data_IF_988047298760
#
_entry.id   IF_988047298760
#
_cell.length_a   1.000
_cell.length_b   1.000
_cell.length_c   1.000
_cell.angle_alpha   90.00
_cell.angle_beta   90.00
_cell.angle_gamma   90.00
#
_symmetry.space_group_name_H-M   'P 1'
#
loop_
_entity.id
_entity.type
_entity.pdbx_description
1 polymer ?
#
# COMPACT_ATOMS: atom_id res chain seq x y z
N UNK A 1 -29.63 -9.16 0.45
CA UNK A 1 -28.33 -8.42 0.61
C UNK A 1 -28.04 -7.07 1.21
N UNK A 2 -27.54 -6.74 2.22
CA UNK A 2 -27.30 -5.54 2.45
C UNK A 2 -26.33 -4.95 1.62
N UNK A 3 -27.03 -3.84 0.97
CA UNK A 3 -26.57 -2.60 0.13
C UNK A 3 -25.70 -1.95 1.25
N UNK A 4 -24.34 -2.30 1.47
CA UNK A 4 -23.42 -1.35 2.02
C UNK A 4 -23.46 -0.37 1.41
N UNK A 5 -23.86 0.89 1.82
CA UNK A 5 -23.79 2.65 1.07
C UNK A 5 -22.43 2.23 0.71
N UNK A 6 -22.45 2.97 0.02
CA UNK A 6 -21.16 3.67 -1.07
C UNK A 6 -21.03 4.70 -0.34
N UNK A 7 -19.28 4.83 0.09
CA UNK A 7 -19.07 6.13 0.28
C UNK A 7 -18.22 7.11 -0.22
N UNK A 8 -18.15 8.14 -0.06
CA UNK A 8 -17.35 9.16 -0.74
C UNK A 8 -16.55 10.66 -0.26
N UNK A 9 -16.36 11.26 -0.82
CA UNK A 9 -15.72 13.05 0.09
C UNK A 9 -16.67 13.35 1.05
N UNK A 10 -16.08 14.01 2.30
CA UNK A 10 -17.07 13.76 2.84
C UNK A 10 -17.58 13.14 4.27
N UNK A 11 -17.48 11.97 3.79
CA UNK A 11 -17.95 10.81 4.77
C UNK A 11 -17.15 11.11 5.60
N UNK A 12 -16.83 9.66 6.42
CA UNK A 12 -16.30 9.27 7.59
C UNK A 12 -15.53 7.70 7.16
N UNK A 13 -14.62 8.41 7.08
CA UNK A 13 -13.54 7.27 7.09
C UNK A 13 -12.60 6.53 7.72
N UNK A 14 -13.12 4.85 7.95
CA UNK A 14 -11.74 4.25 8.54
C UNK A 14 -11.97 4.37 10.15
N UNK A 15 -10.90 4.72 10.95
CA UNK A 15 -11.10 4.89 12.12
C UNK A 15 -11.27 6.60 12.66
N UNK A 16 -11.39 7.43 11.33
CA UNK A 16 -11.72 9.26 11.47
C UNK A 16 -10.50 9.72 11.08
N UNK A 17 -9.18 8.85 10.94
CA UNK A 17 -8.52 9.69 10.36
C UNK A 17 -7.98 10.01 9.29
N UNK A 18 -8.96 9.21 7.66
CA UNK A 18 -8.80 8.92 7.07
C UNK A 18 -9.99 9.50 6.10
N UNK A 19 -9.34 10.55 4.61
CA UNK A 19 -10.54 10.73 3.72
C UNK A 19 -9.90 11.13 2.44
N UNK A 20 -11.29 11.23 1.88
CA UNK A 20 -11.40 11.02 0.08
C UNK A 20 -11.07 12.61 -0.48
N UNK A 21 -9.83 12.92 -1.29
CA UNK A 21 -10.35 14.56 -2.22
C UNK A 21 -10.29 13.19 -3.38
N UNK A 22 -11.13 14.53 -4.06
CA UNK A 22 -11.38 14.45 -5.72
C UNK A 22 -11.06 15.59 -6.21
N UNK A 23 -10.44 15.56 -7.61
CA UNK A 23 -9.98 16.57 -8.48
C UNK A 23 -8.30 16.76 -8.24
N UNK A 24 -7.55 15.78 -7.72
CA UNK A 24 -5.92 16.11 -7.01
C UNK A 24 -5.09 16.76 -7.61
N UNK A 25 -5.10 16.25 -9.49
CA UNK A 25 -4.36 16.97 -10.37
C UNK A 25 -5.10 18.15 -10.92
N UNK A 26 -4.89 19.18 -11.67
CA UNK A 26 -5.05 20.00 -12.59
C UNK A 26 -6.02 18.86 -13.41
N UNK A 27 -6.96 19.65 -14.74
CA UNK A 27 -7.37 18.47 -15.43
C UNK A 27 -6.41 18.65 -16.43
N UNK A 28 -5.71 19.60 -16.88
CA UNK A 28 -4.36 19.46 -17.72
C UNK A 28 -3.93 18.04 -17.55
N UNK A 29 -3.44 17.89 -16.41
CA UNK A 29 -2.45 16.51 -16.24
C UNK A 29 -3.15 15.26 -16.19
N UNK A 30 -4.88 15.70 -15.52
CA UNK A 30 -5.60 14.76 -15.82
C UNK A 30 -5.85 13.74 -16.77
N UNK A 31 -5.89 14.63 -18.11
CA UNK A 31 -6.58 14.39 -19.26
C UNK A 31 -5.23 13.03 -19.65
N UNK A 32 -4.12 13.19 -19.50
CA UNK A 32 -3.47 12.73 -20.15
C UNK A 32 -2.17 11.62 -19.41
N UNK A 33 -2.42 11.82 -17.99
CA UNK A 33 -1.70 11.42 -16.63
C UNK A 33 -1.97 9.48 -16.64
N UNK A 34 -3.07 9.12 -17.30
CA UNK A 34 -3.45 7.46 -17.48
C UNK A 34 -2.57 7.06 -18.92
N UNK A 35 -2.55 7.94 -19.89
CA UNK A 35 -1.91 7.42 -20.97
C UNK A 35 -0.33 7.11 -20.53
N UNK A 36 0.04 8.63 -20.19
CA UNK A 36 1.46 8.44 -20.28
C UNK A 36 2.04 7.58 -18.93
N UNK A 37 1.35 7.15 -17.66
CA UNK A 37 1.76 6.90 -16.89
C UNK A 37 1.52 4.88 -17.52
N UNK A 38 0.57 4.53 -18.09
CA UNK A 38 0.88 3.88 -18.86
C UNK A 38 2.06 2.99 -19.91
N UNK A 39 2.51 4.44 -20.36
CA UNK A 39 3.89 4.27 -21.44
C UNK A 39 5.25 4.53 -20.50
N UNK A 40 4.84 5.34 -19.34
CA UNK A 40 6.28 5.59 -18.94
C UNK A 40 6.64 4.57 -17.95
N UNK A 41 5.65 4.08 -17.12
CA UNK A 41 6.20 2.69 -16.08
C UNK A 41 6.66 1.96 -16.25
N UNK A 42 7.44 1.16 -15.56
CA UNK A 42 8.37 0.26 -15.92
C UNK A 42 7.52 -1.04 -15.16
N UNK A 43 6.14 -1.20 -16.02
CA UNK A 43 5.72 -2.56 -15.86
C UNK A 43 6.26 -4.00 -15.04
N UNK A 44 5.97 -4.79 -14.40
CA UNK A 44 6.81 -6.06 -14.03
C UNK A 44 5.13 -6.83 -13.57
N UNK A 45 6.18 -8.13 -13.26
CA UNK A 45 4.94 -9.09 -12.82
C UNK A 45 5.32 -9.84 -10.95
N UNK A 46 4.75 -9.34 -10.50
CA UNK A 46 5.29 -10.10 -8.64
C UNK A 46 4.81 -10.99 -8.49
N UNK A 47 5.28 -11.58 -8.11
CA UNK A 47 4.96 -13.03 -7.09
C UNK A 47 4.51 -13.08 -5.97
N UNK A 48 3.92 -13.76 -5.55
CA UNK A 48 3.39 -13.85 -3.60
C UNK A 48 3.26 -15.29 -4.16
N UNK A 49 3.53 -16.02 -2.97
CA UNK A 49 3.15 -17.56 -2.20
C UNK A 49 3.32 -18.24 -3.72
N UNK A 50 4.04 -18.10 -4.31
CA UNK A 50 4.61 -19.17 -5.43
C UNK A 50 3.48 -18.90 -7.04
N UNK A 51 2.66 -17.60 -7.15
CA UNK A 51 1.55 -17.60 -8.05
C UNK A 51 1.92 -15.74 -8.57
N UNK A 52 1.67 -15.58 -9.10
CA UNK A 52 1.36 -13.72 -10.11
C UNK A 52 -0.05 -13.37 -9.51
N UNK A 53 0.72 -12.06 -8.93
CA UNK A 53 -0.35 -11.43 -8.20
C UNK A 53 -1.08 -11.05 -10.05
N UNK A 54 -2.32 -10.57 -9.66
CA UNK A 54 -3.45 -10.08 -10.78
C UNK A 54 -3.53 -8.98 -11.12
N UNK A 55 -2.45 -8.61 -11.11
CA UNK A 55 -2.12 -6.82 -11.79
C UNK A 55 -0.44 -6.46 -11.89
N UNK A 56 -0.68 -5.75 -13.09
CA UNK A 56 0.88 -5.36 -12.93
C UNK A 56 1.19 -4.42 -11.81
N UNK A 57 2.94 -4.37 -11.51
CA UNK A 57 3.21 -3.63 -10.66
C UNK A 57 4.37 -2.94 -11.01
N UNK A 58 4.71 -2.08 -10.47
CA UNK A 58 6.10 -1.17 -10.35
C UNK A 58 6.61 -0.31 -9.07
N UNK A 59 7.69 -0.13 -8.76
CA UNK A 59 8.06 0.52 -7.53
C UNK A 59 9.10 1.87 -8.15
N UNK A 60 8.54 3.04 -8.16
CA UNK A 60 9.44 4.54 -8.41
C UNK A 60 9.67 5.08 -6.50
N UNK A 61 10.69 5.49 -6.49
CA UNK A 61 11.25 6.53 -5.25
C UNK A 61 11.92 7.48 -5.63
N UNK A 62 12.47 8.20 -4.42
CA UNK A 62 13.65 9.13 -4.28
C UNK A 62 14.73 8.69 -4.41
N UNK A 63 15.95 8.83 -5.92
CA UNK A 63 17.09 8.74 -5.40
C UNK A 63 18.17 9.50 -4.63
N UNK A 64 19.09 9.46 -4.09
CA UNK A 64 19.80 10.58 -3.48
C UNK A 64 20.98 10.36 -4.41
N UNK A 65 21.96 11.51 -3.99
CA UNK A 65 22.87 11.58 -5.42
C UNK A 65 24.33 10.74 -5.08
N UNK A 66 23.68 9.82 -3.91
CA UNK A 66 24.95 8.96 -3.75
C UNK A 66 24.27 7.57 -4.53
N UNK A 67 23.68 7.55 -4.80
CA UNK A 67 22.83 6.71 -5.58
C UNK A 67 21.85 5.93 -4.59
N UNK A 68 21.69 6.34 -2.92
CA UNK A 68 20.97 5.41 -2.02
C UNK A 68 19.64 5.90 -2.76
N UNK A 69 18.46 4.86 -1.93
CA UNK A 69 16.99 4.76 -2.40
C UNK A 69 16.33 4.55 -1.15
N UNK A 70 14.97 4.32 -1.24
CA UNK A 70 14.08 4.00 -0.37
C UNK A 70 13.33 2.90 0.18
N UNK A 71 13.38 1.87 0.91
CA UNK A 71 12.91 0.42 0.83
C UNK A 71 11.74 0.39 1.26
N UNK A 72 10.60 -0.11 0.60
CA UNK A 72 9.16 -0.55 1.74
C UNK A 72 9.31 -2.29 1.71
N UNK A 73 9.65 -2.76 2.86
CA UNK A 73 9.57 -3.99 3.32
C UNK A 73 8.17 -4.38 3.21
N UNK A 74 7.46 -5.51 2.59
CA UNK A 74 6.07 -6.20 3.58
C UNK A 74 6.40 -7.89 2.70
N UNK A 75 4.98 -8.72 2.96
CA UNK A 75 5.54 -10.11 2.56
C UNK A 75 5.32 -10.08 1.24
N UNK A 76 6.46 -10.79 0.17
CA UNK A 76 6.54 -11.05 -1.10
C UNK A 76 7.79 -11.61 -1.30
N UNK A 77 7.69 -12.60 -2.31
CA UNK A 77 8.50 -13.52 -2.79
C UNK A 77 10.44 -12.51 -3.30
N UNK A 78 9.74 -11.66 -3.67
CA UNK A 78 10.49 -10.56 -4.37
C UNK A 78 9.59 -9.58 -4.41
N UNK A 79 10.65 -8.11 -4.15
CA UNK A 79 10.02 -6.91 -4.68
C UNK A 79 10.69 -6.68 -6.29
N UNK A 80 9.56 -5.71 -6.89
CA UNK A 80 10.20 -5.25 -8.07
C UNK A 80 11.52 -3.72 -7.87
N UNK A 81 12.43 -3.92 -8.54
CA UNK A 81 13.44 -2.98 -8.45
C UNK A 81 12.68 -1.71 -8.00
N UNK A 82 13.61 -0.45 -7.53
CA UNK A 82 12.87 0.80 -7.34
C UNK A 82 13.62 1.33 -8.76
N UNK A 83 12.92 2.11 -9.49
CA UNK A 83 13.16 3.16 -10.16
C UNK A 83 12.77 4.83 -10.12
N UNK A 84 13.50 5.58 -10.30
CA UNK A 84 13.83 6.59 -10.35
C UNK A 84 12.19 7.50 -10.94
N UNK A 85 11.42 8.13 -9.93
CA UNK A 85 9.91 9.04 -10.44
C UNK A 85 9.99 9.47 -11.84
N UNK A 86 8.88 8.35 -12.65
CA UNK A 86 8.56 8.93 -14.10
C UNK A 86 8.28 10.33 -13.86
N UNK A 87 8.10 11.17 -15.18
CA UNK A 87 7.86 12.54 -15.56
C UNK A 87 6.18 12.67 -14.27
N UNK A 88 5.54 11.85 -15.32
CA UNK A 88 3.95 12.05 -14.72
C UNK A 88 3.80 11.56 -13.51
N UNK A 89 4.40 10.47 -12.84
CA UNK A 89 4.04 10.52 -11.55
C UNK A 89 5.02 11.28 -10.06
N UNK A 90 6.00 11.67 -10.52
CA UNK A 90 6.28 13.36 -10.00
C UNK A 90 5.88 14.41 -10.15
N UNK A 91 5.35 14.61 -11.27
CA UNK A 91 4.06 15.59 -11.08
C UNK A 91 2.89 15.57 -9.92
N UNK A 92 2.43 13.99 -10.29
CA UNK A 92 1.62 13.68 -9.58
C UNK A 92 1.55 13.78 -7.81
N UNK A 93 2.75 13.13 -7.78
CA UNK A 93 3.61 13.35 -6.32
C UNK A 93 3.79 14.39 -5.58
N UNK A 94 3.77 15.88 -6.58
CA UNK A 94 4.36 16.83 -6.04
C UNK A 94 3.00 17.52 -5.83
N UNK A 95 1.52 17.83 -6.12
CA UNK A 95 0.16 17.57 -5.84
C UNK A 95 0.17 17.14 -4.60
N UNK A 96 0.61 15.82 -4.42
CA UNK A 96 0.00 14.47 -3.27
C UNK A 96 1.01 15.37 -1.90
N UNK A 97 1.59 15.87 -1.97
CA UNK A 97 3.17 16.26 -1.38
C UNK A 97 1.96 17.55 -0.43
N UNK A 98 1.30 18.25 -1.08
CA UNK A 98 0.56 19.90 -1.43
C UNK A 98 -0.67 19.62 -1.09
N UNK A 99 -1.70 18.82 -0.89
CA UNK A 99 -2.55 18.02 -0.28
C UNK A 99 -1.95 17.50 1.11
N UNK A 100 -1.00 16.41 1.48
CA UNK A 100 -1.06 16.10 2.60
C UNK A 100 -0.26 17.08 3.28
N UNK A 101 0.82 18.23 3.15
CA UNK A 101 1.34 18.96 3.88
C UNK A 101 2.71 17.98 4.64
N UNK A 102 3.12 17.13 3.85
CA UNK A 102 4.34 16.21 4.41
C UNK A 102 4.76 15.29 3.07
N UNK A 103 6.42 15.04 3.24
CA UNK A 103 6.90 14.46 2.02
C UNK A 103 6.27 13.02 1.32
N UNK A 104 6.59 12.22 0.11
CA UNK A 104 6.50 11.05 0.37
C UNK A 104 7.65 10.64 -0.97
N UNK A 105 7.93 9.58 -0.73
CA UNK A 105 9.53 9.34 -1.50
C UNK A 105 9.68 8.18 -2.12
N UNK A 106 8.48 7.37 -1.94
CA UNK A 106 8.35 6.04 -2.49
C UNK A 106 6.66 6.05 -2.84
N UNK A 107 6.74 5.38 -4.16
CA UNK A 107 5.72 4.69 -4.56
C UNK A 107 5.15 3.57 -5.07
N UNK A 108 4.16 2.43 -4.42
CA UNK A 108 3.93 1.55 -5.20
C UNK A 108 2.85 1.55 -6.41
N UNK A 109 3.63 1.34 -7.79
CA UNK A 109 2.37 1.52 -8.72
C UNK A 109 1.31 0.33 -9.26
N UNK A 110 -0.07 0.16 -9.32
CA UNK A 110 -0.64 -1.17 -9.68
C UNK A 110 -1.70 -0.76 -10.72
N UNK A 111 -1.02 -1.34 -11.76
CA UNK A 111 -1.93 -1.56 -13.44
C UNK A 111 -3.07 -2.51 -13.04
N UNK A 112 -4.50 -2.14 -12.92
CA UNK A 112 -5.81 -2.84 -13.05
C UNK A 112 -5.92 -2.93 -14.30
N UNK A 113 -5.85 -4.01 -15.39
CA UNK A 113 -6.15 -4.05 -16.84
C UNK A 113 -7.25 -4.53 -16.93
N UNK A 114 -8.16 -4.87 -15.89
CA UNK A 114 -10.02 -4.90 -15.43
C UNK A 114 -10.23 -5.50 -14.72
N UNK A 115 -11.60 -5.44 -14.62
CA UNK A 115 -12.42 -5.36 -12.82
C UNK A 115 -12.24 -6.83 -12.56
N UNK A 116 -11.79 -7.68 -13.45
CA UNK A 116 -11.02 -9.33 -12.54
C UNK A 116 -9.34 -8.93 -12.08
N UNK A 117 -8.73 -7.90 -11.95
CA UNK A 117 -7.42 -7.95 -11.28
C UNK A 117 -8.12 -6.94 -10.18
N UNK A 118 -7.34 -8.01 -8.56
CA UNK A 118 -7.68 -7.28 -7.78
C UNK A 118 -6.66 -7.50 -6.67
N UNK A 119 -6.76 -7.00 -5.12
CA UNK A 119 -5.77 -7.46 -4.29
C UNK A 119 -6.70 -7.95 -3.17
N UNK A 120 -6.15 -8.50 -2.39
CA UNK A 120 -6.56 -8.61 -1.33
C UNK A 120 -6.65 -8.37 -0.17
N UNK A 121 -7.61 -8.42 0.75
CA UNK A 121 -7.59 -7.56 2.33
C UNK A 121 -6.37 -7.75 3.00
N UNK A 122 -5.67 -6.53 3.40
CA UNK A 122 -4.40 -6.66 3.70
C UNK A 122 -4.61 -5.02 4.46
N UNK A 123 -3.15 -5.13 5.66
CA UNK A 123 -2.49 -3.65 6.32
C UNK A 123 -1.71 -3.67 5.93
N UNK A 124 -1.18 -1.88 5.08
CA UNK A 124 0.49 -1.98 4.71
C UNK A 124 1.09 -1.88 5.87
N UNK A 125 2.63 -2.52 5.80
CA UNK A 125 3.42 -2.45 6.84
C UNK A 125 4.26 -1.57 7.22
N UNK A 126 4.06 -1.01 7.92
CA UNK A 126 4.93 -0.05 8.83
C UNK A 126 5.90 0.10 9.21
N UNK A 127 6.89 -0.85 9.08
CA UNK A 127 8.25 -0.90 9.47
C UNK A 127 9.62 -0.11 8.96
N UNK A 128 9.21 0.32 7.57
CA UNK A 128 10.10 1.41 6.95
C UNK A 128 8.96 2.65 6.76
N UNK A 129 7.39 2.47 7.23
CA UNK A 129 6.89 3.94 6.76
C UNK A 129 7.14 5.07 7.73
N UNK A 130 7.93 6.40 8.02
CA UNK A 130 7.78 7.43 8.83
C UNK A 130 7.20 7.30 10.00
N UNK A 131 7.42 7.04 10.95
CA UNK A 131 6.47 7.34 12.08
C UNK A 131 6.31 8.44 12.83
N UNK A 132 7.27 9.21 13.15
CA UNK A 132 7.60 10.66 14.00
C UNK A 132 8.14 11.98 12.91
N UNK A 133 7.21 12.80 12.47
CA UNK A 133 5.62 12.89 12.88
C UNK A 133 5.39 11.74 11.74
N UNK A 134 3.88 11.28 12.28
CA UNK A 134 3.02 10.29 11.65
C UNK A 134 2.77 10.70 10.36
N UNK A 135 3.03 9.79 9.12
CA UNK A 135 2.90 9.70 7.66
C UNK A 135 1.50 9.07 7.49
N UNK A 136 0.68 9.79 6.47
CA UNK A 136 -0.06 9.00 5.98
C UNK A 136 0.24 7.97 4.14
N UNK A 137 -0.19 7.14 4.25
CA UNK A 137 -0.41 6.11 3.41
C UNK A 137 -1.69 6.85 1.87
N UNK A 138 -0.76 6.71 0.77
CA UNK A 138 -2.23 7.97 0.03
C UNK A 138 -2.16 6.84 -0.98
N UNK A 139 -3.49 6.48 -1.54
CA UNK A 139 -3.39 5.88 -3.09
C UNK A 139 -4.60 7.01 -3.67
N UNK A 140 -3.78 7.25 -4.43
CA UNK A 140 -4.20 8.28 -6.43
C UNK A 140 -4.72 6.95 -6.99
N UNK A 141 -5.97 7.41 -7.81
CA UNK A 141 -6.85 6.47 -8.40
C UNK A 141 -6.90 7.22 -10.04
N UNK A 142 -6.32 6.65 -11.07
CA UNK A 142 -6.23 7.19 -12.27
C UNK A 142 -7.27 6.15 -13.21
N UNK A 143 -8.21 5.82 -14.04
CA UNK A 143 -8.93 5.19 -14.84
C UNK A 143 -10.42 4.84 -14.36
N UNK A 144 -10.44 3.72 -14.88
CA UNK A 144 -12.33 3.19 -14.30
C UNK A 144 -11.89 3.59 -12.84
N UNK A 145 -13.01 3.70 -12.00
CA UNK A 145 -13.66 3.82 -10.72
C UNK A 145 -13.78 2.06 -10.41
N UNK A 146 -13.11 2.17 -9.35
CA UNK A 146 -13.15 0.60 -8.33
C UNK A 146 -13.41 0.84 -6.92
N UNK A 147 -13.76 0.28 -6.14
CA UNK A 147 -14.20 0.03 -4.93
C UNK A 147 -13.35 -0.11 -4.27
N UNK A 148 -12.76 0.24 -2.97
CA UNK A 148 -11.74 0.13 -2.15
C UNK A 148 -12.61 -0.24 -0.83
N UNK A 149 -12.57 -1.85 -0.28
CA UNK A 149 -13.57 -1.69 1.22
C UNK A 149 -12.14 -2.01 2.31
N UNK A 150 -12.67 -1.50 2.88
CA UNK A 150 -12.26 -1.37 4.60
C UNK A 150 -12.75 -2.12 5.37
N UNK A 151 -12.09 -3.09 5.67
CA UNK A 151 -13.00 -4.17 7.32
C UNK A 151 -12.48 -4.10 8.12
N UNK A 152 -12.74 -3.75 9.27
CA UNK A 152 -12.20 -3.86 10.64
C UNK A 152 -11.27 -4.73 10.88
N UNK A 153 -9.82 -4.84 11.20
CA UNK A 153 -9.24 -6.33 11.86
C UNK A 153 -10.49 -6.95 12.66
N UNK A 154 -9.83 -7.95 12.94
CA UNK A 154 -10.58 -9.38 13.89
C UNK A 154 -9.19 -9.43 15.23
N UNK A 155 -9.49 -8.55 16.12
CA UNK A 155 -8.48 -8.51 17.15
C UNK A 155 -8.88 -10.14 18.00
N UNK A 156 -7.84 -10.80 18.15
CA UNK A 156 -7.60 -12.35 18.52
C UNK A 156 -7.78 -12.17 20.26
N UNK A 157 -7.97 -10.76 20.99
CA UNK A 157 -8.28 -10.97 22.00
C UNK A 157 -9.78 -11.06 22.35
N UNK A 158 -10.68 -10.29 21.42
CA UNK A 158 -12.23 -10.37 21.75
C UNK A 158 -12.66 -11.60 21.49
N UNK A 159 -11.64 -12.56 20.25
CA UNK A 159 -11.72 -13.60 19.60
C UNK A 159 -11.67 -14.80 20.91
N UNK A 160 -11.29 -15.18 21.90
CA UNK A 160 -10.68 -15.70 22.89
C UNK A 160 -11.78 -15.35 24.19
N UNK A 161 -12.48 -14.05 24.56
CA UNK A 161 -13.53 -13.94 25.46
C UNK A 161 -14.42 -14.43 24.92
N UNK A 162 -15.25 -14.01 23.65
CA UNK A 162 -16.20 -14.88 22.98
C UNK A 162 -16.51 -16.44 22.31
N UNK A 163 -15.84 -17.36 23.00
CA UNK A 163 -15.77 -18.64 23.11
C UNK A 163 -17.46 -19.36 23.89
N UNK A 164 -18.32 -18.57 24.28
CA UNK A 164 -19.83 -18.83 24.55
C UNK A 164 -20.44 -19.12 22.73
N UNK A 165 -20.55 -20.83 22.91
CA UNK A 165 -21.57 -21.11 22.21
C UNK A 165 -22.76 -20.54 21.62
N UNK A 166 -23.26 -20.49 20.34
CA UNK A 166 -24.42 -20.31 20.01
C UNK A 166 -24.91 -18.85 19.62
N UNK A 167 -24.21 -18.14 19.73
CA UNK A 167 -24.93 -16.76 18.60
C UNK A 167 -24.33 -16.35 17.37
N UNK A 168 -24.61 -15.74 16.85
CA UNK A 168 -24.65 -15.48 15.05
C UNK A 168 -23.75 -14.29 15.31
N UNK A 169 -22.20 -14.52 15.23
CA UNK A 169 -21.62 -13.01 15.52
C UNK A 169 -22.55 -12.04 14.45
N UNK A 170 -22.22 -10.61 14.89
CA UNK A 170 -22.08 -9.56 13.84
C UNK A 170 -21.17 -9.68 12.85
N UNK A 171 -21.56 -9.51 11.53
CA UNK A 171 -20.62 -9.23 10.48
C UNK A 171 -19.73 -7.74 11.04
N UNK A 172 -18.26 -8.10 10.76
CA UNK A 172 -17.78 -6.42 10.84
C UNK A 172 -17.75 -5.87 10.02
N UNK A 173 -17.48 -4.82 11.12
CA UNK A 173 -17.58 -3.31 10.21
C UNK A 173 -16.44 -3.37 9.18
N UNK A 174 -17.50 -2.75 8.15
CA UNK A 174 -17.03 -2.77 6.72
C UNK A 174 -17.46 -1.56 6.07
N UNK A 175 -16.70 -0.78 5.34
CA UNK A 175 -17.02 0.26 4.49
C UNK A 175 -16.33 -0.03 3.05
N UNK A 176 -17.31 0.62 2.42
CA UNK A 176 -17.02 0.60 0.79
C UNK A 176 -16.58 1.59 0.11
N UNK A 177 -15.92 1.88 -0.06
CA UNK A 177 -15.86 3.60 -0.94
C UNK A 177 -15.27 3.79 -2.17
N UNK A 178 -15.92 4.40 -3.34
CA UNK A 178 -15.44 4.54 -4.70
C UNK A 178 -14.30 5.60 -4.59
N UNK A 179 -13.60 5.07 -5.45
CA UNK A 179 -12.11 5.78 -5.91
C UNK A 179 -12.73 5.91 -7.39
N UNK A 180 -12.80 7.18 -8.22
CA UNK A 180 -13.29 7.37 -9.52
C UNK A 180 -12.03 8.18 -9.60
N UNK A 181 -11.67 8.38 -11.11
CA UNK A 181 -10.56 8.91 -12.01
C UNK A 181 -10.56 10.21 -11.03
N UNK A 182 -9.01 10.64 -11.11
CA UNK A 182 -8.58 11.71 -10.46
C UNK A 182 -8.87 11.74 -9.39
N UNK A 183 -9.14 10.89 -8.10
CA UNK A 183 -9.08 10.87 -6.79
C UNK A 183 -7.98 10.14 -6.16
N UNK A 184 -7.98 10.94 -4.70
CA UNK A 184 -6.51 10.15 -4.00
C UNK A 184 -7.18 10.01 -2.04
N UNK A 185 -7.52 8.51 -2.00
CA UNK A 185 -7.93 8.16 -0.91
C UNK A 185 -6.49 8.23 0.50
N UNK A 186 -6.50 9.13 1.24
CA UNK A 186 -5.29 9.48 2.42
C UNK A 186 -5.72 8.60 3.58
N UNK A 187 -4.99 7.18 3.88
CA UNK A 187 -5.50 6.39 4.95
C UNK A 187 -4.03 7.05 6.04
N UNK A 188 -4.94 7.34 7.50
CA UNK A 188 -4.36 7.52 8.54
C UNK A 188 -3.73 6.50 9.15
N UNK A 189 -3.45 6.57 9.92
CA UNK A 189 -1.90 5.62 10.39
C UNK A 189 -3.16 4.64 11.70
N UNK A 190 -4.14 5.41 12.23
CA UNK A 190 -5.01 4.49 13.25
C UNK A 190 -5.99 3.31 12.42
N UNK A 191 -6.46 4.15 10.79
CA UNK A 191 -6.92 3.14 9.92
C UNK A 191 -6.39 2.27 9.27
N UNK A 192 -4.97 2.21 9.44
CA UNK A 192 -4.01 1.43 8.88
C UNK A 192 -3.59 0.33 10.06
N UNK A 193 -3.50 1.06 11.07
CA UNK A 193 -3.89 0.45 12.26
C UNK A 193 -4.73 -1.02 12.58
N UNK A 194 -6.20 0.07 12.61
CA UNK A 194 -7.35 -1.06 13.12
C UNK A 194 -8.37 -1.35 12.25
N UNK A 195 -7.77 -1.43 10.51
CA UNK A 195 -8.94 -1.67 9.27
C UNK A 195 -7.75 -2.59 8.83
N UNK A 196 -8.06 -3.78 8.01
CA UNK A 196 -7.79 -4.18 6.65
C UNK A 196 -8.35 -3.60 5.23
N UNK A 197 -7.74 -3.28 4.10
CA UNK A 197 -8.49 -2.69 3.13
C UNK A 197 -8.28 -3.29 1.73
N UNK A 198 -8.68 -3.76 0.71
CA UNK A 198 -8.42 -4.15 -0.53
C UNK A 198 -9.55 -4.14 -1.65
N UNK A 199 -9.24 -4.40 -3.17
CA UNK A 199 -9.86 -4.02 -3.91
C UNK A 199 -10.47 -5.56 -4.59
N UNK A 200 -11.97 -5.71 -4.35
CA UNK A 200 -12.59 -6.83 -4.88
C UNK A 200 -12.64 -7.31 -6.59
N UNK A 201 -12.73 -8.25 -6.86
CA UNK A 201 -13.08 -8.58 -8.97
C UNK A 201 -14.19 -8.10 -8.49
N UNK A 202 -14.43 -7.17 -9.16
CA UNK A 202 -15.85 -6.93 -10.34
C UNK A 202 -16.31 -7.71 -11.03
N UNK A 203 -16.75 -8.88 -11.35
CA UNK A 203 -17.19 -9.33 -12.38
C UNK A 203 -19.27 -9.24 -12.78
N UNK A 204 -19.64 -8.21 -12.63
CA UNK A 204 -20.19 -7.83 -13.04
C UNK A 204 -20.72 -7.43 -14.58
N UNK A 205 -21.42 -7.76 -15.35
CA UNK A 205 -21.37 -7.40 -17.07
C UNK A 205 -21.19 -6.08 -17.36
N UNK A 206 -20.79 -6.08 -18.34
CA UNK A 206 -20.24 -4.70 -19.06
C UNK A 206 -21.43 -3.18 -19.25
N UNK A 207 -22.66 -3.67 -19.52
CA UNK A 207 -23.86 -3.22 -19.25
C UNK A 207 -24.59 -2.79 -17.62
N UNK A 208 -24.14 -3.38 -16.53
CA UNK A 208 -24.26 -2.88 -15.48
C UNK A 208 -23.01 -1.81 -14.83
N UNK A 209 -22.39 -1.38 -15.63
CA UNK A 209 -21.33 -0.70 -14.88
C UNK A 209 -21.54 0.60 -15.45
N UNK A 210 -21.21 1.63 -14.57
CA UNK A 210 -21.13 2.86 -14.81
C UNK A 210 -20.10 3.51 -16.15
N UNK A 211 -20.70 4.59 -16.44
CA UNK A 211 -19.47 5.44 -17.55
C UNK A 211 -18.15 5.59 -16.71
N UNK A 212 -18.33 6.09 -15.38
CA UNK A 212 -17.12 6.20 -14.37
C UNK A 212 -16.72 4.90 -13.99
N UNK A 213 -16.96 3.59 -13.85
CA UNK A 213 -16.12 1.88 -13.77
C UNK A 213 -16.13 1.29 -15.22
N UNK A 214 -16.22 1.65 -16.76
CA UNK A 214 -15.53 2.01 -17.97
C UNK A 214 -14.77 2.39 -18.38
N UNK A 215 -14.41 3.71 -17.47
CA UNK A 215 -13.59 4.73 -18.16
C UNK A 215 -12.22 4.17 -18.08
N UNK A 216 -11.25 4.22 -19.18
CA UNK A 216 -10.75 4.04 -20.02
C UNK A 216 -10.35 2.38 -20.50
N UNK A 217 -11.91 1.85 -21.00
CA UNK A 217 -11.97 0.45 -21.33
C UNK A 217 -11.97 -0.29 -19.90
N UNK A 218 -12.34 0.25 -18.49
CA UNK A 218 -12.53 -0.46 -17.63
C UNK A 218 -11.33 -1.07 -16.71
N UNK A 219 -10.00 -0.46 -17.18
CA UNK A 219 -8.25 -0.25 -16.72
C UNK A 219 -8.27 0.87 -15.89
N UNK A 220 -7.20 0.37 -15.03
CA UNK A 220 -7.05 1.61 -13.31
C UNK A 220 -5.68 1.43 -13.53
N UNK A 221 -5.51 2.79 -13.08
CA UNK A 221 -3.67 2.56 -12.35
C UNK A 221 -4.03 3.08 -10.96
N UNK A 222 -3.21 2.71 -10.02
CA UNK A 222 -2.93 3.06 -8.76
C UNK A 222 -1.99 3.48 -8.25
N UNK A 223 -1.43 4.52 -7.52
CA UNK A 223 -0.49 4.97 -7.11
C UNK A 223 -0.22 4.94 -5.24
N UNK A 224 0.20 3.90 -4.68
CA UNK A 224 0.34 4.40 -3.43
C UNK A 224 1.40 4.53 -2.89
N UNK A 225 1.78 6.31 -2.60
CA UNK A 225 2.62 6.65 -1.96
C UNK A 225 2.55 6.97 -0.40
N UNK A 226 4.29 6.53 -0.48
CA UNK A 226 4.89 6.49 1.40
C UNK A 226 5.73 7.68 1.47
N UNK A 227 5.73 8.07 2.50
CA UNK A 227 7.22 8.45 3.36
C UNK A 227 7.79 7.14 3.99
N UNK A 228 9.23 7.04 3.48
CA UNK A 228 9.91 6.10 3.61
C UNK A 228 11.09 6.53 4.62
N UNK A 229 11.58 5.59 5.67
CA UNK A 229 12.64 5.68 6.53
C UNK A 229 13.59 5.09 6.41
N UNK A 230 13.94 3.97 5.79
CA UNK A 230 14.59 3.30 5.76
C UNK A 230 15.02 3.22 3.99
N UNK A 231 16.37 2.64 4.08
CA UNK A 231 17.25 2.94 2.53
C UNK A 231 18.04 1.99 2.66
N UNK A 232 18.32 1.82 1.05
CA UNK A 232 19.37 1.22 0.56
C UNK A 232 20.79 1.91 0.08
N UNK A 233 21.78 1.24 -0.04
CA UNK A 233 23.12 1.71 -0.71
C UNK A 233 22.93 1.16 -2.13
N UNK A 234 23.30 2.23 -3.03
CA UNK A 234 23.19 2.11 -4.50
C UNK A 234 23.52 1.20 -5.21
N UNK A 235 24.36 0.12 -4.52
CA UNK A 235 24.80 -1.20 -4.61
C UNK A 235 23.51 -2.52 -3.78
N UNK A 236 22.96 -1.93 -3.44
CA UNK A 236 22.18 -2.72 -2.27
C UNK A 236 22.45 -3.67 -1.51
N UNK A 237 23.59 -3.06 -0.83
CA UNK A 237 25.13 -4.12 0.06
C UNK A 237 24.33 -3.68 1.53
N UNK A 238 24.27 -2.25 1.85
CA UNK A 238 23.88 -1.91 2.98
C UNK A 238 22.60 -1.10 3.45
N UNK A 239 22.06 -1.23 4.40
CA UNK A 239 20.67 -1.05 4.78
C UNK A 239 20.95 0.15 6.56
N UNK A 240 19.90 1.15 6.21
CA UNK A 240 20.07 1.93 6.91
C UNK A 240 18.61 2.46 7.42
N UNK A 241 18.01 3.07 8.64
CA UNK A 241 16.97 4.10 8.58
C UNK A 241 16.00 3.12 9.70
N UNK A 242 15.23 3.82 10.13
CA UNK A 242 14.11 3.24 11.14
C UNK A 242 13.58 2.14 11.23
N UNK A 243 13.64 1.28 9.91
CA UNK A 243 13.22 -0.27 10.02
C UNK A 243 14.13 -1.13 10.29
N UNK A 244 15.40 -0.52 9.58
CA UNK A 244 16.78 -1.31 9.97
C UNK A 244 17.32 -1.47 11.57
N UNK A 245 18.38 -2.38 11.80
CA UNK A 245 18.99 -1.81 12.85
C UNK A 245 20.13 -1.14 13.05
N UNK A 246 20.94 -0.81 11.91
CA UNK A 246 21.39 0.86 12.15
C UNK A 246 20.55 1.23 11.69
N UNK A 247 20.36 2.84 12.52
CA UNK A 247 19.21 3.83 12.07
C UNK A 247 19.53 4.97 11.17
N UNK A 248 20.92 5.18 11.01
CA UNK A 248 21.73 6.38 10.72
C UNK A 248 22.32 5.52 9.22
N UNK A 249 22.82 6.17 8.30
CA UNK A 249 23.81 5.87 6.87
C UNK A 249 25.27 5.46 7.93
N UNK A 250 25.49 6.86 9.04
CA UNK A 250 26.84 6.31 9.70
C UNK A 250 26.84 4.91 10.15
N UNK A 251 25.63 4.09 10.51
CA UNK A 251 25.87 2.88 11.72
C UNK A 251 25.04 2.30 10.29
N UNK A 252 25.04 2.12 8.92
CA UNK A 252 24.59 1.37 8.31
C UNK A 252 24.86 0.04 8.14
N UNK A 253 24.44 -1.09 8.30
CA UNK A 253 24.93 -2.54 8.33
C UNK A 253 24.62 -2.99 7.02
N UNK A 254 25.29 -4.52 6.82
CA UNK A 254 25.22 -5.25 5.60
C UNK A 254 24.00 -5.78 5.81
N UNK A 255 23.50 -5.93 4.59
CA UNK A 255 21.88 -6.49 3.90
C UNK A 255 21.95 -8.16 4.62
N UNK A 256 21.17 -8.91 4.70
CA UNK A 256 21.21 -10.33 5.26
C UNK A 256 20.30 -10.77 4.28
N UNK A 257 21.01 -12.05 3.80
CA UNK A 257 20.34 -12.97 3.13
C UNK A 257 19.87 -14.22 4.04
N UNK A 258 19.14 -14.50 4.64
CA UNK A 258 19.19 -15.89 6.15
C UNK A 258 17.31 -15.74 6.24
N UNK A 259 17.25 -16.75 6.38
CA UNK A 259 16.02 -17.69 6.67
C UNK A 259 15.37 -17.36 8.27
N UNK A 260 16.32 -17.13 9.10
CA UNK A 260 15.86 -16.86 10.38
C UNK A 260 15.18 -15.49 10.43
N UNK A 261 16.16 -14.41 10.12
CA UNK A 261 15.45 -12.89 9.64
C UNK A 261 14.38 -13.18 8.99
N UNK A 262 14.07 -13.28 7.76
CA UNK A 262 13.25 -13.07 7.44
C UNK A 262 11.52 -14.20 7.85
N UNK A 263 11.92 -15.39 8.82
CA UNK A 263 11.03 -15.61 9.78
C UNK A 263 10.46 -14.92 10.19
N UNK A 264 11.32 -14.45 10.89
CA UNK A 264 10.88 -13.58 12.62
C UNK A 264 9.85 -11.71 11.92
N UNK A 265 10.86 -11.15 10.89
CA UNK A 265 10.19 -10.30 10.29
C UNK A 265 8.85 -10.59 9.91
N UNK A 266 8.62 -12.01 8.67
CA UNK A 266 7.34 -12.60 8.23
C UNK A 266 6.18 -12.51 9.40
N UNK A 267 6.55 -13.32 10.51
CA UNK A 267 6.19 -13.26 12.02
C UNK A 267 5.86 -12.26 12.39
N UNK A 268 6.22 -11.10 12.53
CA UNK A 268 6.09 -9.88 12.96
C UNK A 268 5.20 -8.93 11.73
N UNK A 269 5.17 -9.21 10.43
CA UNK A 269 4.36 -8.81 9.63
C UNK A 269 2.73 -9.38 9.68
N UNK A 270 2.73 -10.72 10.18
CA UNK A 270 1.63 -11.56 10.73
C UNK A 270 0.77 -10.41 12.05
N UNK A 271 1.69 -10.43 12.42
CA UNK A 271 1.25 -9.98 14.12
C UNK A 271 0.46 -8.32 13.44
N UNK A 272 1.22 -7.50 12.77
CA UNK A 272 0.97 -6.47 12.54
C UNK A 272 -0.54 -6.17 11.63
N UNK A 273 -0.93 -7.31 10.66
CA UNK A 273 -2.03 -7.69 10.17
C UNK A 273 -3.43 -8.45 11.05
N UNK A 274 -3.11 -8.64 12.25
CA UNK A 274 -4.11 -9.23 13.02
C UNK A 274 -4.84 -8.54 14.50
N UNK A 275 -3.73 -7.48 14.83
CA UNK A 275 -3.69 -6.75 16.12
C UNK A 275 -3.63 -5.53 15.56
N UNK A 276 -5.32 -5.20 16.51
CA UNK A 276 -5.27 -3.46 16.19
C UNK A 276 -4.57 -2.62 17.14
N UNK A 277 -4.03 -3.55 17.79
CA UNK A 277 -3.15 -2.55 18.92
C UNK A 277 -1.50 -2.95 19.09
N UNK A 278 -1.25 -3.25 17.85
CA UNK A 278 0.11 -3.89 17.09
C UNK A 278 0.97 -3.04 18.17
N UNK A 279 1.94 -3.36 18.87
CA UNK A 279 3.54 -2.93 19.30
C UNK A 279 4.54 -2.59 18.63
N UNK A 280 4.39 -1.75 17.80
CA UNK A 280 5.47 -1.60 16.45
C UNK A 280 6.72 -1.72 17.64
N UNK A 281 7.34 -1.06 18.61
CA UNK A 281 8.66 -1.00 19.58
C UNK A 281 8.80 -2.05 19.96
N UNK A 282 7.93 -3.38 20.35
CA UNK A 282 8.24 -4.56 20.62
C UNK A 282 8.50 -5.08 19.09
N UNK A 283 8.24 -5.16 18.11
CA UNK A 283 8.15 -6.06 16.99
C UNK A 283 9.46 -5.69 16.06
N UNK A 284 9.23 -4.24 15.73
CA UNK A 284 9.83 -3.51 14.91
C UNK A 284 11.28 -2.73 15.45
N UNK A 285 11.03 -2.32 16.80
CA UNK A 285 11.92 -1.28 17.41
C UNK A 285 13.39 -1.82 17.05
N UNK A 286 13.77 -2.78 17.36
CA UNK A 286 15.32 -3.36 16.84
C UNK A 286 15.39 -3.56 15.63
N UNK A 287 14.86 -3.17 14.55
CA UNK A 287 15.01 -3.28 13.32
C UNK A 287 15.59 -4.45 12.73
N UNK A 288 15.04 -4.67 11.08
CA UNK A 288 15.62 -5.97 10.43
C UNK A 288 16.46 -5.45 9.25
N UNK A 289 17.86 -6.51 9.11
CA UNK A 289 18.74 -5.78 7.99
C UNK A 289 18.60 -6.90 6.76
N UNK A 290 17.47 -7.95 6.74
CA UNK A 290 16.66 -8.20 5.74
C UNK A 290 15.76 -7.82 4.70
N UNK A 291 16.24 -7.96 3.69
CA UNK A 291 15.45 -7.61 2.49
C UNK A 291 15.05 -8.34 1.57
N UNK A 292 15.16 -9.52 1.04
CA UNK A 292 14.46 -10.81 0.67
C UNK A 292 13.59 -11.68 1.32
N UNK A 293 12.62 -12.31 0.63
CA UNK A 293 12.21 -13.17 1.73
C UNK A 293 11.60 -14.88 1.37
N UNK A 294 12.45 -15.06 0.25
CA UNK A 294 12.59 -16.17 0.05
C UNK A 294 12.75 -17.40 0.84
N UNK A 295 11.81 -17.97 1.61
CA UNK A 295 11.97 -19.36 2.07
C UNK A 295 12.57 -19.97 1.58
N UNK A 296 12.68 -20.77 0.05
CA UNK A 296 13.48 -21.38 -0.83
C UNK A 296 14.77 -21.97 -0.03
N UNK A 297 15.25 -23.00 0.60
CA UNK A 297 16.60 -23.66 0.24
C UNK A 297 16.88 -23.71 -1.39
N UNK A 298 18.10 -22.84 -1.56
CA UNK A 298 18.21 -24.03 -3.22
C UNK A 298 18.75 -25.60 -2.86
#
# INVERSE_FOLDING_TARGET
MSHAQTLGAGDALGAGDSYLTLDVVPPELAEHAFESMRDEVKWDVMHHRGGEVPRLVAVEGEVGPDGSFPIYRHPADESPPLHPFSPTVEAIRQHVQKILQHPVNHVLIQFYRSGTDYISEHSDKTIDVVRSPPSNIVNVSLGAQRTMVLRMKKDRAHSLADNAENSVKPPRPTQRIALPHNSMFVMGPETNAKWLHGINQDKRFITMKSPAETFHEGERISLTFRHIGTFLSADQSQIWGQGAVGKTKETARPVVHGAKESEELIIAFGAENHQSDFDWDAHYGTGFDVVNFTTKDE
#
